data_IF_817259547705
#
_entry.id   IF_817259547705
#
_cell.length_a   1.000
_cell.length_b   1.000
_cell.length_c   1.000
_cell.angle_alpha   90.00
_cell.angle_beta   90.00
_cell.angle_gamma   90.00
#
_symmetry.space_group_name_H-M   'P 1'
#
loop_
_entity.id
_entity.type
_entity.pdbx_description
1 polymer ?
#
# COMPACT_ATOMS: atom_id res chain seq x y z
N UNK A 1 -23.76 -11.12 -109.42
CA UNK A 1 -24.43 -12.68 -110.15
C UNK A 1 -23.98 -13.47 -108.62
N UNK A 2 -25.00 -14.29 -108.44
CA UNK A 2 -25.45 -15.67 -107.96
C UNK A 2 -24.38 -16.04 -107.03
N UNK A 3 -24.83 -17.32 -105.74
CA UNK A 3 -25.43 -17.44 -104.86
C UNK A 3 -25.07 -18.65 -104.23
N UNK A 4 -25.77 -18.56 -102.63
CA UNK A 4 -26.19 -19.49 -102.03
C UNK A 4 -25.62 -20.85 -101.74
N UNK A 5 -25.62 -21.13 -100.61
CA UNK A 5 -26.55 -22.20 -99.75
C UNK A 5 -25.28 -22.44 -97.96
N UNK A 6 -26.26 -22.28 -97.11
CA UNK A 6 -26.97 -23.19 -96.57
C UNK A 6 -26.91 -24.41 -96.46
N UNK A 7 -26.46 -24.55 -95.07
CA UNK A 7 -26.66 -26.07 -94.15
C UNK A 7 -27.08 -25.30 -92.95
N UNK A 8 -28.22 -25.64 -92.11
CA UNK A 8 -28.44 -25.39 -90.73
C UNK A 8 -28.42 -26.97 -89.98
N UNK A 9 -27.54 -26.93 -89.02
CA UNK A 9 -27.82 -28.23 -87.95
C UNK A 9 -28.00 -27.53 -86.47
N UNK A 10 -30.12 -28.22 -86.54
CA UNK A 10 -30.45 -27.75 -85.12
C UNK A 10 -30.20 -28.82 -83.88
N UNK A 11 -29.47 -28.68 -82.80
CA UNK A 11 -29.45 -29.47 -82.03
C UNK A 11 -30.13 -28.56 -81.18
N UNK A 12 -30.98 -28.64 -80.48
CA UNK A 12 -32.25 -28.81 -79.62
C UNK A 12 -31.89 -29.71 -78.47
N UNK A 13 -31.05 -29.08 -77.33
CA UNK A 13 -30.77 -29.26 -76.61
C UNK A 13 -31.97 -29.53 -75.08
N UNK A 14 -33.13 -30.27 -74.52
CA UNK A 14 -33.92 -30.09 -73.38
C UNK A 14 -33.96 -29.23 -72.38
N UNK A 15 -34.74 -28.55 -72.22
CA UNK A 15 -34.41 -28.04 -70.93
C UNK A 15 -35.68 -28.34 -70.13
N UNK A 16 -34.54 -29.03 -69.04
CA UNK A 16 -34.91 -29.44 -67.45
C UNK A 16 -34.86 -28.90 -66.74
N UNK A 17 -36.00 -27.96 -66.73
CA UNK A 17 -36.28 -27.12 -65.34
C UNK A 17 -36.87 -27.78 -64.20
N UNK A 18 -35.50 -27.97 -62.94
CA UNK A 18 -35.27 -28.43 -62.05
C UNK A 18 -35.51 -27.19 -60.82
N UNK A 19 -37.01 -27.02 -60.46
CA UNK A 19 -36.89 -25.78 -59.42
C UNK A 19 -36.14 -26.40 -58.30
N UNK A 20 -34.60 -26.02 -57.85
CA UNK A 20 -34.00 -25.92 -56.77
C UNK A 20 -34.30 -24.78 -56.31
N UNK A 21 -35.22 -24.16 -54.79
CA UNK A 21 -35.01 -22.94 -54.59
C UNK A 21 -33.53 -23.17 -53.87
N UNK A 22 -32.31 -23.15 -54.51
CA UNK A 22 -31.11 -22.51 -53.96
C UNK A 22 -31.12 -21.17 -53.02
N UNK A 23 -31.38 -20.90 -51.87
CA UNK A 23 -31.61 -19.83 -51.54
C UNK A 23 -29.51 -20.15 -51.21
N UNK A 24 -29.31 -18.99 -52.16
CA UNK A 24 -28.33 -17.85 -51.85
C UNK A 24 -28.33 -17.03 -50.07
N UNK A 25 -27.92 -18.38 -49.04
CA UNK A 25 -27.43 -17.65 -48.22
C UNK A 25 -26.53 -16.28 -48.24
N UNK A 26 -26.75 -15.14 -48.29
CA UNK A 26 -25.50 -14.28 -47.99
C UNK A 26 -24.51 -15.20 -47.17
N UNK A 27 -23.10 -15.12 -47.17
CA UNK A 27 -22.40 -15.07 -46.04
C UNK A 27 -22.08 -13.56 -45.79
N UNK A 28 -23.43 -13.30 -44.47
CA UNK A 28 -23.07 -11.94 -44.20
C UNK A 28 -21.69 -12.23 -42.71
N UNK A 29 -20.34 -11.95 -43.22
CA UNK A 29 -19.49 -11.86 -42.06
C UNK A 29 -19.96 -10.96 -41.70
N UNK A 30 -20.27 -11.57 -40.04
CA UNK A 30 -20.67 -10.47 -39.02
C UNK A 30 -19.40 -10.57 -38.80
N UNK A 31 -19.28 -9.26 -38.99
CA UNK A 31 -17.88 -9.09 -37.66
C UNK A 31 -18.29 -9.16 -36.20
N UNK A 32 -18.05 -10.52 -35.76
CA UNK A 32 -18.35 -10.49 -34.80
C UNK A 32 -17.14 -9.30 -33.81
N UNK A 33 -17.90 -8.18 -32.92
CA UNK A 33 -17.72 -7.43 -32.24
C UNK A 33 -17.08 -8.04 -31.03
N UNK A 34 -15.71 -7.35 -31.03
CA UNK A 34 -15.10 -8.20 -29.63
C UNK A 34 -15.77 -8.18 -28.37
N UNK A 35 -15.45 -9.05 -28.13
CA UNK A 35 -16.10 -9.46 -26.46
C UNK A 35 -15.43 -7.91 -25.62
N UNK A 36 -16.72 -7.14 -24.68
CA UNK A 36 -16.21 -6.37 -23.67
C UNK A 36 -14.87 -7.20 -22.68
N UNK A 37 -13.67 -6.13 -22.62
CA UNK A 37 -12.77 -6.68 -21.52
C UNK A 37 -13.52 -7.35 -20.47
N UNK A 38 -12.60 -8.20 -19.70
CA UNK A 38 -12.86 -8.66 -18.65
C UNK A 38 -13.17 -7.72 -17.26
N UNK A 39 -14.05 -7.41 -16.75
CA UNK A 39 -14.37 -6.30 -15.43
C UNK A 39 -13.14 -6.85 -14.12
N UNK A 40 -12.78 -5.44 -13.95
CA UNK A 40 -11.60 -5.32 -12.76
C UNK A 40 -12.45 -4.36 -11.60
N UNK A 41 -12.10 -5.23 -10.44
CA UNK A 41 -12.31 -4.33 -9.31
C UNK A 41 -10.53 -4.26 -8.29
N UNK A 42 -10.50 -3.06 -8.20
CA UNK A 42 -8.98 -3.43 -7.40
C UNK A 42 -9.55 -3.41 -5.77
N UNK A 43 -7.90 -4.07 -5.38
CA UNK A 43 -8.11 -4.19 -3.73
C UNK A 43 -7.83 -2.61 -3.01
N UNK A 44 -8.59 -2.56 -2.29
CA UNK A 44 -8.28 -1.16 -1.46
C UNK A 44 -6.70 -1.54 -0.75
N UNK A 45 -6.10 -0.30 -0.85
CA UNK A 45 -4.67 -0.05 -0.33
C UNK A 45 -4.80 1.14 0.37
N UNK A 46 -5.52 1.38 0.51
CA UNK A 46 -5.98 3.40 1.05
C UNK A 46 -5.43 3.12 2.39
N UNK A 47 -5.02 4.46 3.31
CA UNK A 47 -4.42 3.67 5.05
C UNK A 47 -5.73 3.77 5.89
N UNK A 48 -7.17 4.16 5.56
CA UNK A 48 -8.30 3.72 6.24
C UNK A 48 -8.85 2.36 6.43
N UNK A 49 -8.20 1.39 5.51
CA UNK A 49 -8.68 -0.25 5.45
C UNK A 49 -7.84 -0.84 5.81
N UNK A 50 -6.40 -0.82 6.28
CA UNK A 50 -5.70 -1.43 6.43
C UNK A 50 -4.54 -1.46 8.05
N UNK A 51 -4.32 -2.68 8.69
CA UNK A 51 -3.32 -2.19 10.11
C UNK A 51 -2.23 -1.89 9.64
N UNK A 52 -1.99 -1.52 8.29
CA UNK A 52 -0.25 -1.28 8.15
C UNK A 52 -0.55 0.11 6.93
N UNK A 53 -0.23 1.12 7.66
CA UNK A 53 -0.07 2.42 6.45
C UNK A 53 1.00 2.10 5.40
N UNK A 54 0.67 2.92 4.08
CA UNK A 54 1.71 2.37 3.29
C UNK A 54 2.28 3.92 3.08
N UNK A 55 3.84 4.18 2.78
CA UNK A 55 3.96 5.41 1.75
C UNK A 55 4.89 4.87 0.52
N UNK A 56 5.34 5.91 -0.68
CA UNK A 56 5.45 5.80 -1.89
C UNK A 56 7.06 5.19 -1.44
N UNK A 57 7.28 4.05 -1.57
CA UNK A 57 8.90 3.70 -1.93
C UNK A 57 9.54 4.11 -3.34
N UNK A 58 9.35 4.88 -3.94
CA UNK A 58 9.69 5.08 -5.09
C UNK A 58 8.84 6.96 -5.41
N UNK A 59 10.09 7.58 -5.76
CA UNK A 59 9.38 9.13 -6.48
C UNK A 59 8.63 9.41 -7.75
N UNK A 60 9.41 8.52 -8.93
CA UNK A 60 9.06 8.42 -10.01
C UNK A 60 8.96 7.29 -10.41
N UNK A 61 8.01 7.40 -11.53
CA UNK A 61 8.28 5.97 -12.60
C UNK A 61 7.60 6.27 -13.63
N UNK A 62 7.79 5.81 -14.94
CA UNK A 62 8.19 5.82 -16.52
C UNK A 62 7.52 4.47 -17.04
N UNK A 63 6.44 4.55 -17.48
CA UNK A 63 5.49 3.06 -17.82
C UNK A 63 6.01 3.19 -19.55
N UNK A 64 6.61 2.37 -20.12
CA UNK A 64 6.90 2.35 -21.57
C UNK A 64 5.93 0.92 -22.22
N UNK A 65 5.10 1.67 -22.80
CA UNK A 65 4.08 0.60 -23.75
C UNK A 65 4.38 0.16 -25.18
N UNK A 66 4.75 -0.92 -25.07
CA UNK A 66 4.86 -1.80 -26.66
C UNK A 66 3.58 -1.25 -27.35
N UNK A 67 3.88 -0.58 -28.54
CA UNK A 67 2.25 -0.90 -29.53
C UNK A 67 2.79 -1.30 -30.89
N UNK A 68 3.65 -2.04 -30.78
CA UNK A 68 4.44 -2.28 -32.37
C UNK A 68 3.47 -3.11 -32.82
N UNK A 69 3.71 -4.07 -34.48
CA UNK A 69 3.28 -4.64 -35.42
C UNK A 69 2.68 -5.91 -34.65
N UNK A 70 3.41 -6.50 -33.88
CA UNK A 70 3.40 -8.10 -32.55
C UNK A 70 2.30 -7.69 -31.93
N UNK A 71 1.97 -6.71 -31.44
CA UNK A 71 0.91 -6.70 -30.31
C UNK A 71 -0.39 -6.46 -30.89
N UNK A 72 -0.56 -6.35 -32.14
CA UNK A 72 -1.86 -6.57 -32.78
C UNK A 72 -2.44 -7.69 -33.03
N UNK A 73 -1.41 -8.89 -32.91
CA UNK A 73 -2.06 -10.33 -32.29
C UNK A 73 -2.88 -10.70 -31.89
N UNK A 74 -3.41 -11.65 -31.50
CA UNK A 74 -4.31 -11.86 -30.33
C UNK A 74 -3.58 -12.67 -29.38
N UNK A 75 -3.83 -12.02 -28.02
CA UNK A 75 -3.49 -12.74 -26.70
C UNK A 75 -3.79 -13.97 -26.65
N UNK A 76 -3.14 -15.37 -26.41
CA UNK A 76 -3.18 -16.65 -25.78
C UNK A 76 -3.49 -16.68 -24.26
N UNK A 77 -3.50 -15.79 -23.63
CA UNK A 77 -2.92 -16.13 -22.32
C UNK A 77 -4.71 -16.38 -21.38
N UNK A 78 -4.46 -15.92 -20.57
CA UNK A 78 -5.88 -16.69 -19.57
C UNK A 78 -6.62 -15.44 -19.67
N UNK A 79 -6.17 -13.73 -19.10
CA UNK A 79 -7.08 -12.72 -18.63
C UNK A 79 -7.09 -11.71 -20.44
N UNK A 80 -8.45 -11.42 -20.35
CA UNK A 80 -8.67 -11.13 -21.88
C UNK A 80 -8.60 -12.06 -22.96
N UNK A 81 -8.56 -13.06 -22.48
CA UNK A 81 -8.10 -14.03 -23.63
C UNK A 81 -8.81 -13.69 -25.24
N UNK A 82 -8.33 -13.51 -26.31
CA UNK A 82 -9.22 -13.38 -27.57
C UNK A 82 -8.84 -12.32 -28.18
N UNK A 83 -8.54 -11.36 -27.18
CA UNK A 83 -8.28 -9.90 -27.31
C UNK A 83 -6.91 -9.33 -27.62
N UNK A 84 -6.49 -8.49 -28.57
CA UNK A 84 -5.37 -7.99 -29.23
C UNK A 84 -4.18 -8.12 -27.63
N UNK A 85 -2.52 -8.28 -27.84
CA UNK A 85 -2.05 -8.07 -26.77
C UNK A 85 -1.88 -6.92 -26.82
N UNK A 86 -1.89 -5.94 -27.24
CA UNK A 86 -1.88 -4.44 -27.16
C UNK A 86 -3.28 -3.98 -25.78
N UNK A 87 -4.68 -4.06 -26.29
CA UNK A 87 -5.69 -4.06 -24.90
C UNK A 87 -5.61 -4.93 -23.86
N UNK A 88 -4.81 -5.88 -23.89
CA UNK A 88 -4.53 -6.43 -22.78
C UNK A 88 -3.66 -5.48 -21.75
N UNK A 89 -2.60 -5.38 -22.91
CA UNK A 89 -1.52 -4.40 -22.25
C UNK A 89 -2.06 -3.31 -21.73
N UNK A 90 -3.16 -2.59 -22.26
CA UNK A 90 -3.39 -1.35 -21.69
C UNK A 90 -4.28 -1.57 -20.49
N UNK A 91 -5.28 -2.89 -20.77
CA UNK A 91 -5.97 -3.44 -19.49
C UNK A 91 -4.84 -3.41 -17.90
N UNK A 92 -3.99 -4.19 -18.76
CA UNK A 92 -3.37 -4.90 -17.36
C UNK A 92 -2.15 -3.02 -16.50
N UNK A 93 -2.08 -2.08 -17.47
CA UNK A 93 -1.85 -0.78 -16.82
C UNK A 93 -3.01 -0.23 -15.98
N UNK A 94 -3.94 -0.03 -16.75
CA UNK A 94 -5.34 0.35 -16.30
C UNK A 94 -5.37 -0.26 -14.61
N UNK A 95 -5.49 -1.77 -14.81
CA UNK A 95 -5.86 -2.53 -13.67
C UNK A 95 -4.78 -2.08 -12.35
N UNK A 96 -3.48 -1.65 -12.61
CA UNK A 96 -2.69 -1.27 -11.88
C UNK A 96 -2.71 0.37 -11.06
N UNK A 97 -2.98 1.06 -12.33
CA UNK A 97 -3.51 2.30 -12.15
C UNK A 97 -4.42 2.34 -11.18
N UNK A 98 -5.45 1.74 -11.81
CA UNK A 98 -6.70 1.35 -10.55
C UNK A 98 -6.46 1.33 -8.82
N UNK A 99 -5.17 0.30 -8.86
CA UNK A 99 -5.03 -0.42 -7.60
C UNK A 99 -3.86 0.32 -6.83
N UNK A 100 -3.51 1.32 -7.19
CA UNK A 100 -2.32 1.97 -6.98
C UNK A 100 -3.06 2.99 -6.07
N UNK A 101 -2.45 3.31 -4.58
CA UNK A 101 -3.07 4.11 -3.67
C UNK A 101 -2.71 5.48 -4.03
N UNK A 102 -4.00 6.26 -3.67
CA UNK A 102 -3.43 8.03 -3.88
C UNK A 102 -2.01 8.01 -2.83
N UNK A 103 -1.01 8.46 -3.47
CA UNK A 103 0.48 8.80 -2.88
C UNK A 103 1.03 9.97 -3.74
N UNK A 104 1.89 10.41 -3.27
CA UNK A 104 2.84 11.87 -4.39
C UNK A 104 3.41 11.22 -4.78
N UNK A 105 3.55 10.51 -6.10
CA UNK A 105 4.71 10.26 -7.08
C UNK A 105 4.52 10.82 -8.41
N UNK A 106 6.04 11.18 -9.34
CA UNK A 106 5.38 11.45 -10.83
C UNK A 106 5.39 10.55 -11.15
N UNK A 107 5.22 10.77 -12.80
CA UNK A 107 4.88 9.65 -13.50
C UNK A 107 4.76 9.98 -14.99
N UNK A 108 5.33 9.74 -16.34
CA UNK A 108 5.54 9.65 -17.35
C UNK A 108 4.75 8.21 -18.29
N UNK A 109 4.54 8.50 -19.23
CA UNK A 109 4.41 7.27 -20.72
C UNK A 109 5.27 7.57 -21.43
N UNK A 110 5.86 6.68 -22.14
CA UNK A 110 6.67 6.77 -23.27
C UNK A 110 5.99 5.16 -24.21
N UNK A 111 5.79 5.64 -25.28
CA UNK A 111 5.31 4.71 -26.32
C UNK A 111 6.37 4.72 -27.40
N UNK A 112 6.26 3.22 -28.29
CA UNK A 112 6.64 2.90 -29.63
C UNK A 112 5.97 1.82 -30.24
N UNK A 113 6.15 1.97 -31.68
CA UNK A 113 5.82 1.11 -32.37
C UNK A 113 4.75 1.52 -33.20
N UNK A 114 4.35 2.79 -32.82
CA UNK A 114 2.61 3.04 -33.46
C UNK A 114 3.01 3.66 -35.19
N UNK A 115 1.85 3.37 -36.32
CA UNK A 115 1.69 3.17 -37.60
C UNK A 115 3.10 2.91 -38.52
N UNK A 116 2.36 2.73 -39.62
CA UNK A 116 3.17 1.88 -41.14
C UNK A 116 4.19 2.78 -41.51
N UNK A 117 4.20 3.94 -41.36
CA UNK A 117 4.81 5.18 -42.40
C UNK A 117 6.02 5.47 -40.79
N UNK A 118 5.94 5.30 -39.66
CA UNK A 118 6.45 5.70 -38.84
C UNK A 118 7.91 5.47 -38.91
N UNK A 119 9.27 5.87 -38.03
CA UNK A 119 10.60 5.78 -38.55
C UNK A 119 10.79 4.96 -37.18
N UNK A 120 11.47 4.08 -38.11
CA UNK A 120 12.14 2.73 -37.46
C UNK A 120 12.66 2.89 -36.01
N UNK A 121 13.33 3.94 -35.75
CA UNK A 121 13.89 3.87 -34.26
C UNK A 121 12.84 5.21 -33.65
N UNK A 122 11.88 5.41 -33.93
CA UNK A 122 11.10 6.69 -33.27
C UNK A 122 10.05 6.19 -32.20
N UNK A 123 9.91 6.88 -31.10
CA UNK A 123 9.33 6.29 -29.68
C UNK A 123 8.60 7.98 -29.87
N UNK A 124 7.52 8.18 -28.49
CA UNK A 124 6.36 8.90 -28.34
C UNK A 124 6.40 9.12 -27.56
N UNK A 125 6.93 10.21 -26.33
CA UNK A 125 6.62 10.69 -24.97
C UNK A 125 5.04 10.92 -25.47
N UNK A 126 4.02 10.22 -24.29
CA UNK A 126 2.85 10.46 -24.33
C UNK A 126 2.25 12.07 -23.32
N UNK A 127 2.84 11.54 -22.24
CA UNK A 127 3.22 12.92 -21.38
C UNK A 127 4.70 12.41 -20.52
N UNK A 128 5.03 14.23 -20.38
CA UNK A 128 6.47 14.18 -19.34
C UNK A 128 6.34 13.94 -18.41
N UNK A 129 7.30 13.50 -17.47
CA UNK A 129 7.45 13.63 -16.16
C UNK A 129 6.27 14.26 -15.07
N UNK A 130 5.50 14.32 -14.98
CA UNK A 130 4.74 14.92 -13.73
C UNK A 130 3.71 14.14 -12.92
N UNK A 131 3.05 15.18 -11.80
CA UNK A 131 2.68 14.78 -11.31
C UNK A 131 1.36 13.16 -11.29
N UNK A 132 1.33 12.42 -10.94
CA UNK A 132 0.71 11.07 -11.22
C UNK A 132 -0.79 11.75 -11.19
N UNK A 133 -1.77 11.41 -11.43
CA UNK A 133 -2.96 10.93 -11.39
C UNK A 133 -3.67 9.92 -12.10
N UNK A 134 -4.78 9.01 -11.28
CA UNK A 134 -5.78 7.96 -12.39
C UNK A 134 -5.73 8.75 -13.66
N UNK A 135 -6.65 10.02 -13.72
CA UNK A 135 -7.46 10.12 -14.78
C UNK A 135 -6.45 11.17 -15.66
N UNK A 136 -5.14 11.39 -15.64
CA UNK A 136 -3.99 11.84 -16.68
C UNK A 136 -3.69 10.34 -17.01
N UNK A 137 -3.43 9.01 -16.60
CA UNK A 137 -2.74 8.21 -17.13
C UNK A 137 -3.89 7.49 -17.97
N UNK A 138 -5.10 6.98 -17.14
CA UNK A 138 -6.21 6.39 -17.80
C UNK A 138 -6.32 7.05 -19.06
N UNK A 139 -6.43 8.81 -19.70
CA UNK A 139 -6.49 9.40 -20.75
C UNK A 139 -5.52 9.55 -21.93
N UNK A 140 -4.45 9.32 -21.02
CA UNK A 140 -3.04 8.80 -22.03
C UNK A 140 -3.21 7.76 -22.79
N UNK A 141 -3.83 6.36 -21.66
CA UNK A 141 -3.65 5.28 -22.31
C UNK A 141 -5.03 5.21 -23.16
N UNK A 142 -6.04 6.02 -23.34
CA UNK A 142 -6.82 6.02 -24.38
C UNK A 142 -6.44 6.76 -25.37
N UNK A 143 -5.37 7.87 -25.41
CA UNK A 143 -4.70 8.04 -26.68
C UNK A 143 -3.52 7.71 -27.16
N UNK A 144 -3.24 6.45 -26.93
CA UNK A 144 -2.39 5.51 -27.44
C UNK A 144 -2.77 4.80 -28.44
N UNK A 145 -3.14 4.51 -29.84
CA UNK A 145 -4.61 4.80 -30.69
C UNK A 145 -4.21 3.53 -31.46
N UNK A 146 -3.18 3.06 -31.85
CA UNK A 146 -2.74 1.89 -32.66
C UNK A 146 -1.56 1.43 -32.78
N UNK A 147 -1.41 0.14 -32.70
CA UNK A 147 -0.53 -0.73 -32.37
C UNK A 147 0.03 -1.26 -34.21
N UNK A 148 1.31 -0.70 -34.90
CA UNK A 148 1.82 -0.53 -35.74
C UNK A 148 3.28 -0.40 -36.28
N UNK A 149 4.13 -1.56 -36.43
CA UNK A 149 5.48 -0.52 -37.02
C UNK A 149 6.61 -1.55 -36.22
N UNK A 150 7.70 -0.71 -35.86
CA UNK A 150 8.76 -1.81 -35.76
C UNK A 150 8.68 -1.34 -33.94
N UNK A 151 9.95 -2.39 -33.00
CA UNK A 151 10.08 -2.47 -31.43
C UNK A 151 11.32 -1.41 -31.43
N UNK A 152 11.53 -0.15 -31.62
CA UNK A 152 12.59 0.20 -31.06
C UNK A 152 13.24 0.41 -29.76
N UNK A 153 12.82 -0.60 -28.37
CA UNK A 153 12.70 -0.71 -27.33
C UNK A 153 14.12 0.38 -26.43
N UNK A 154 15.03 -0.27 -27.28
CA UNK A 154 16.37 0.45 -26.64
C UNK A 154 15.97 2.09 -26.72
N UNK A 155 15.47 2.16 -27.66
CA UNK A 155 15.33 3.42 -27.71
C UNK A 155 14.31 4.31 -26.94
N UNK A 156 13.21 3.98 -26.61
CA UNK A 156 11.84 3.92 -25.48
C UNK A 156 12.93 3.93 -24.12
N UNK A 157 13.75 2.96 -24.01
CA UNK A 157 14.21 2.88 -22.46
C UNK A 157 15.27 3.88 -22.23
N UNK A 158 16.18 4.71 -22.96
CA UNK A 158 16.62 5.93 -23.56
C UNK A 158 15.79 6.88 -23.34
N UNK A 159 14.64 6.91 -23.62
CA UNK A 159 13.84 8.29 -23.43
C UNK A 159 13.17 8.35 -22.24
N UNK A 160 12.47 6.94 -21.71
CA UNK A 160 12.60 6.92 -20.20
C UNK A 160 13.55 7.06 -19.56
N UNK A 161 14.66 6.95 -19.54
CA UNK A 161 15.70 7.56 -19.03
C UNK A 161 16.05 8.75 -18.91
N UNK A 162 15.59 9.63 -19.85
CA UNK A 162 15.96 10.96 -20.23
C UNK A 162 14.76 11.56 -18.85
N UNK A 163 13.64 11.34 -19.01
CA UNK A 163 12.08 11.94 -18.24
C UNK A 163 12.84 11.61 -16.76
N UNK A 164 13.94 11.02 -16.39
CA UNK A 164 14.57 10.34 -15.07
C UNK A 164 15.10 11.30 -14.40
N UNK A 165 16.04 12.40 -15.09
CA UNK A 165 17.05 13.11 -14.93
C UNK A 165 16.67 13.94 -13.91
N UNK A 166 15.78 14.57 -13.83
CA UNK A 166 15.09 15.31 -12.58
C UNK A 166 14.48 14.63 -11.40
N UNK A 167 14.56 13.51 -11.28
CA UNK A 167 14.40 12.62 -9.95
C UNK A 167 15.35 12.61 -9.22
N UNK A 168 15.31 12.72 -7.96
CA UNK A 168 16.61 12.63 -7.60
C UNK A 168 16.28 11.27 -6.21
N UNK A 169 15.47 10.33 -6.45
CA UNK A 169 14.88 9.23 -5.17
C UNK A 169 14.72 8.37 -5.85
N UNK A 170 14.00 6.76 -5.68
CA UNK A 170 14.24 5.79 -6.29
C UNK A 170 13.19 6.35 -7.29
N UNK A 171 13.37 5.82 -7.99
CA UNK A 171 12.62 5.40 -9.38
C UNK A 171 12.63 4.11 -10.25
N UNK A 172 11.35 3.60 -10.91
CA UNK A 172 10.56 2.05 -11.26
C UNK A 172 10.45 2.85 -13.18
N UNK A 173 11.49 1.94 -13.58
CA UNK A 173 10.81 1.87 -15.44
C UNK A 173 10.21 0.28 -15.38
N UNK A 174 8.67 0.74 -16.00
CA UNK A 174 7.76 -0.54 -16.08
C UNK A 174 8.29 -0.75 -17.69
N UNK A 175 8.39 -1.71 -17.88
CA UNK A 175 8.20 -1.64 -19.48
C UNK A 175 7.37 -2.67 -19.87
N UNK A 176 6.49 -3.26 -20.76
CA UNK A 176 5.00 -3.72 -21.28
C UNK A 176 5.18 -3.94 -22.78
N UNK A 177 4.96 -5.32 -23.12
CA UNK A 177 5.82 -5.65 -24.18
C UNK A 177 5.07 -7.32 -24.45
N UNK A 178 5.23 -7.89 -25.64
CA UNK A 178 5.20 -9.54 -26.30
C UNK A 178 7.03 -9.61 -26.00
N UNK A 179 8.13 -8.99 -26.06
CA UNK A 179 8.92 -9.12 -25.88
C UNK A 179 9.53 -9.20 -27.46
N UNK A 180 9.00 -9.23 -28.56
CA UNK A 180 9.09 -9.87 -29.87
C UNK A 180 9.70 -8.95 -30.45
N UNK A 181 11.15 -8.87 -31.27
CA UNK A 181 12.00 -8.64 -31.93
C UNK A 181 11.93 -7.02 -31.61
N UNK A 182 12.62 -6.99 -30.68
CA UNK A 182 12.99 -5.71 -29.93
C UNK A 182 14.09 -5.15 -30.63
N UNK A 183 14.43 -4.49 -31.26
CA UNK A 183 15.36 -3.48 -31.55
C UNK A 183 16.11 -2.34 -31.24
N UNK A 184 17.33 -1.70 -31.18
CA UNK A 184 17.69 -0.18 -30.65
C UNK A 184 18.76 -1.03 -29.32
N UNK A 185 19.51 -1.71 -29.26
CA UNK A 185 20.19 -2.45 -28.16
C UNK A 185 19.52 -2.16 -26.65
N UNK A 186 18.27 -2.72 -26.50
CA UNK A 186 17.61 -2.30 -24.89
C UNK A 186 18.88 -2.70 -24.08
N UNK A 187 19.38 -4.13 -24.29
CA UNK A 187 20.37 -4.53 -23.10
C UNK A 187 21.26 -3.73 -22.78
N UNK A 188 22.17 -3.17 -23.53
CA UNK A 188 22.99 -1.76 -23.30
C UNK A 188 22.22 -0.60 -22.98
N UNK A 189 21.50 -0.02 -23.15
CA UNK A 189 20.17 0.58 -22.50
C UNK A 189 19.70 0.57 -20.95
N UNK A 190 19.60 -0.92 -20.61
CA UNK A 190 19.49 -0.90 -19.20
C UNK A 190 20.49 -1.10 -18.52
N UNK A 191 22.10 -1.35 -18.81
CA UNK A 191 23.30 -0.90 -18.59
C UNK A 191 23.54 0.55 -18.38
N UNK A 192 23.32 1.25 -19.25
CA UNK A 192 23.08 2.66 -19.15
C UNK A 192 22.30 3.33 -18.31
N UNK A 193 21.26 3.12 -17.96
CA UNK A 193 20.35 3.00 -16.76
C UNK A 193 21.60 2.86 -15.16
N UNK A 194 22.11 1.78 -15.37
CA UNK A 194 22.56 1.67 -14.51
C UNK A 194 23.81 2.18 -13.90
N UNK A 195 24.79 2.65 -15.13
CA UNK A 195 25.73 3.22 -15.18
C UNK A 195 25.19 5.15 -14.36
N UNK A 196 24.19 5.90 -15.24
CA UNK A 196 23.73 6.57 -14.74
C UNK A 196 22.93 6.51 -13.52
N UNK A 197 22.06 6.10 -12.79
CA UNK A 197 20.93 6.11 -11.73
C UNK A 197 21.27 4.78 -10.59
N UNK A 198 22.50 4.14 -10.29
CA UNK A 198 23.01 3.00 -10.06
C UNK A 198 21.66 2.09 -8.93
N UNK A 199 21.82 1.78 -7.74
CA UNK A 199 20.29 1.43 -7.11
C UNK A 199 19.19 2.32 -7.35
N UNK A 200 19.24 3.47 -7.30
CA UNK A 200 17.93 3.95 -7.49
C UNK A 200 16.71 4.12 -8.84
N UNK A 201 17.26 2.95 -9.52
CA UNK A 201 16.21 2.89 -10.63
C UNK A 201 16.07 1.23 -10.78
N UNK A 202 15.16 1.26 -10.54
CA UNK A 202 14.60 -0.48 -10.87
C UNK A 202 13.49 -0.88 -11.98
N UNK A 203 14.05 -1.74 -12.88
CA UNK A 203 13.57 -2.04 -14.18
C UNK A 203 12.45 -3.35 -14.22
N UNK A 204 11.26 -3.06 -13.80
CA UNK A 204 10.32 -3.92 -14.32
C UNK A 204 9.56 -4.90 -15.69
N UNK A 205 9.73 -5.43 -15.65
CA UNK A 205 8.74 -6.31 -17.16
C UNK A 205 7.67 -6.60 -16.87
N UNK A 206 6.39 -6.47 -17.61
CA UNK A 206 5.36 -6.97 -17.51
C UNK A 206 5.11 -8.03 -19.13
N UNK A 207 4.93 -8.93 -19.27
CA UNK A 207 5.10 -9.90 -20.21
C UNK A 207 3.94 -10.25 -20.92
N UNK A 208 3.37 -9.19 -22.38
CA UNK A 208 1.75 -9.52 -22.82
C UNK A 208 2.21 -10.17 -24.11
N UNK A 209 2.35 -11.60 -24.26
CA UNK A 209 3.50 -11.92 -25.26
C UNK A 209 2.71 -13.41 -25.34
N UNK A 210 2.88 -13.96 -26.16
CA UNK A 210 2.83 -15.75 -26.85
C UNK A 210 3.60 -16.45 -26.23
N UNK A 211 4.88 -16.44 -26.96
CA UNK A 211 6.17 -16.73 -27.07
C UNK A 211 7.02 -17.24 -25.26
N UNK A 212 7.48 -18.16 -25.40
CA UNK A 212 8.13 -18.17 -24.58
C UNK A 212 9.69 -17.53 -24.39
N UNK A 213 10.15 -17.33 -25.79
CA UNK A 213 11.28 -16.57 -26.23
C UNK A 213 11.29 -15.05 -25.82
N UNK A 214 9.80 -14.60 -26.35
CA UNK A 214 9.69 -13.26 -25.39
C UNK A 214 9.64 -12.96 -24.15
N UNK A 215 8.74 -13.99 -23.26
CA UNK A 215 8.84 -13.67 -21.99
C UNK A 215 10.31 -14.37 -21.29
N UNK A 216 10.86 -14.65 -22.02
CA UNK A 216 12.41 -14.69 -21.52
C UNK A 216 13.17 -13.65 -21.65
N UNK A 217 13.41 -12.99 -23.06
CA UNK A 217 13.90 -11.36 -23.47
C UNK A 217 13.29 -10.42 -22.73
N UNK A 218 12.32 -10.28 -21.84
CA UNK A 218 11.96 -9.35 -21.14
C UNK A 218 12.00 -9.80 -19.51
N UNK A 219 12.00 -10.93 -19.55
CA UNK A 219 12.92 -11.38 -18.03
C UNK A 219 14.60 -11.29 -18.06
N UNK A 220 15.15 -11.05 -19.28
CA UNK A 220 16.92 -11.08 -19.06
C UNK A 220 16.85 -9.01 -19.20
N UNK A 221 16.02 -8.75 -20.00
CA UNK A 221 16.00 -7.40 -19.80
C UNK A 221 16.29 -6.55 -18.15
N UNK A 222 14.92 -7.03 -17.08
CA UNK A 222 14.77 -6.97 -15.86
C UNK A 222 15.86 -7.17 -14.97
N UNK A 223 16.17 -8.62 -15.72
CA UNK A 223 17.57 -9.25 -14.43
C UNK A 223 18.78 -8.14 -14.82
N UNK A 224 18.80 -7.65 -16.02
CA UNK A 224 20.19 -7.18 -16.43
C UNK A 224 20.52 -5.48 -15.88
N UNK A 225 18.84 -4.81 -15.07
CA UNK A 225 19.07 -4.15 -14.42
C UNK A 225 19.51 -4.28 -13.05
N UNK A 226 19.67 -3.23 -12.22
CA UNK A 226 20.23 -3.39 -10.61
C UNK A 226 19.29 -3.79 -9.58
N UNK A 227 18.35 -3.74 -9.93
CA UNK A 227 16.96 -4.09 -9.27
C UNK A 227 15.60 -4.23 -10.39
N UNK A 228 14.31 -5.25 -9.87
CA UNK A 228 13.83 -5.20 -10.38
C UNK A 228 13.21 -6.89 -10.82
N UNK A 229 12.12 -6.76 -11.41
CA UNK A 229 11.79 -8.46 -11.83
C UNK A 229 10.30 -8.41 -13.14
N UNK A 230 10.20 -9.99 -13.71
CA UNK A 230 9.59 -9.81 -14.55
C UNK A 230 8.07 -10.45 -13.99
N UNK A 231 6.97 -10.53 -14.37
CA UNK A 231 5.99 -10.93 -14.65
C UNK A 231 4.86 -11.08 -15.62
N UNK A 232 4.17 -12.04 -15.82
CA UNK A 232 3.16 -12.30 -16.86
C UNK A 232 2.10 -11.03 -16.79
N UNK A 233 1.42 -10.79 -18.03
CA UNK A 233 -0.35 -10.32 -17.48
C UNK A 233 -0.88 -11.12 -17.14
N UNK A 234 -0.83 -12.97 -17.26
CA UNK A 234 -1.83 -13.53 -16.22
C UNK A 234 -1.42 -13.89 -14.89
N UNK A 235 -0.03 -13.32 -14.38
CA UNK A 235 0.36 -13.53 -13.22
C UNK A 235 -0.46 -12.81 -12.26
N UNK A 236 -0.13 -11.01 -12.77
CA UNK A 236 -0.60 -10.48 -11.89
C UNK A 236 -2.17 -9.65 -12.46
N UNK A 237 -2.85 -10.22 -13.50
CA UNK A 237 -3.96 -10.14 -13.19
C UNK A 237 -5.39 -9.91 -12.30
N UNK A 238 -5.14 -10.91 -11.41
CA UNK A 238 -6.58 -10.79 -10.51
C UNK A 238 -6.00 -9.31 -9.36
N UNK A 239 -7.43 -9.31 -8.45
CA UNK A 239 -7.34 -7.97 -8.00
C UNK A 239 -5.86 -8.15 -6.59
N UNK A 240 -5.90 -9.19 -5.57
CA UNK A 240 -4.51 -9.71 -4.96
C UNK A 240 -3.60 -9.97 -5.50
N UNK A 241 -3.17 -10.72 -6.99
CA UNK A 241 -1.84 -9.96 -7.15
C UNK A 241 -1.52 -8.58 -7.81
N UNK A 242 -2.09 -8.11 -8.49
CA UNK A 242 -2.21 -6.46 -8.52
C UNK A 242 -1.75 -5.93 -7.51
N UNK A 243 -2.53 -5.95 -6.21
CA UNK A 243 -2.59 -5.29 -5.14
C UNK A 243 -0.41 -5.45 -5.09
N UNK A 244 -0.76 -6.84 -4.93
CA UNK A 244 0.82 -7.77 -4.39
C UNK A 244 2.45 -6.85 -5.40
N UNK A 245 1.87 -6.91 -6.41
CA UNK A 245 2.88 -6.03 -7.91
C UNK A 245 3.13 -4.85 -7.29
N UNK A 246 1.43 -4.05 -6.72
CA UNK A 246 1.81 -2.74 -6.78
C UNK A 246 2.45 -2.16 -5.01
N UNK A 247 2.31 -3.03 -4.02
CA UNK A 247 2.97 -3.43 -3.25
C UNK A 247 4.39 -2.84 -3.31
N UNK A 248 4.96 -4.28 -4.07
CA UNK A 248 6.17 -4.37 -4.12
C UNK A 248 7.40 -3.44 -5.31
N UNK A 249 6.65 -3.07 -6.00
CA UNK A 249 7.05 -1.68 -6.72
C UNK A 249 7.27 -0.39 -6.16
N UNK A 250 5.78 0.19 -6.04
CA UNK A 250 5.60 1.48 -5.53
C UNK A 250 5.39 1.80 -3.68
N UNK A 251 5.09 0.83 -3.05
CA UNK A 251 5.15 1.01 -1.60
C UNK A 251 6.02 0.45 -0.44
N UNK A 252 5.76 1.16 0.40
CA UNK A 252 6.37 0.77 1.82
C UNK A 252 5.87 0.72 2.53
N UNK A 253 5.83 -0.30 3.87
CA UNK A 253 5.17 -0.32 5.25
C UNK A 253 5.65 1.19 5.90
N UNK A 254 4.59 1.79 6.34
CA UNK A 254 5.20 2.59 7.17
C UNK A 254 5.27 1.85 8.57
N UNK A 255 6.53 1.68 8.87
CA UNK A 255 6.82 1.29 10.80
C UNK A 255 5.88 1.54 11.57
N UNK A 256 4.84 1.03 12.16
CA UNK A 256 4.20 2.10 13.32
C UNK A 256 4.75 2.09 14.41
N UNK A 257 5.40 3.40 15.21
CA UNK A 257 5.98 3.79 15.76
C UNK A 257 5.27 3.68 17.11
N UNK A 258 5.99 3.10 18.30
CA UNK A 258 5.70 3.22 19.75
C UNK A 258 7.04 4.06 20.30
N UNK A 259 6.68 5.09 21.01
CA UNK A 259 7.72 6.29 21.12
C UNK A 259 8.58 5.53 22.84
N UNK A 260 7.75 5.36 23.56
CA UNK A 260 8.30 5.20 24.57
C UNK A 260 8.02 3.52 25.02
N UNK A 261 7.57 3.20 24.07
CA UNK A 261 7.47 1.67 24.25
C UNK A 261 6.23 0.73 24.92
N UNK A 262 5.62 1.32 25.49
CA UNK A 262 4.10 0.67 26.34
C UNK A 262 3.42 -0.22 25.73
N UNK A 263 3.39 -0.24 24.55
CA UNK A 263 3.13 -1.06 23.44
C UNK A 263 1.33 -0.80 23.38
N UNK A 264 1.54 0.64 22.99
CA UNK A 264 0.33 1.11 22.34
C UNK A 264 1.14 2.30 21.12
N UNK A 265 0.88 2.28 19.77
CA UNK A 265 1.43 3.47 18.91
C UNK A 265 0.83 4.29 19.17
N UNK A 266 2.45 5.25 18.41
CA UNK A 266 1.86 6.77 18.97
C UNK A 266 0.63 7.72 18.45
N UNK A 267 -0.05 7.01 17.22
CA UNK A 267 -1.16 7.64 16.51
C UNK A 267 -2.25 7.27 17.81
N UNK A 268 -2.37 6.26 18.39
CA UNK A 268 -3.35 5.40 19.64
C UNK A 268 -2.95 6.22 20.70
N UNK A 269 -1.78 6.31 21.38
CA UNK A 269 -1.73 7.22 22.42
C UNK A 269 -2.12 7.91 22.94
N UNK A 270 -2.73 8.18 23.83
CA UNK A 270 -3.12 9.40 24.53
C UNK A 270 -2.27 10.19 26.12
N UNK A 271 -0.97 9.21 26.24
CA UNK A 271 -0.87 9.51 27.19
C UNK A 271 1.19 9.55 26.76
N UNK A 272 1.58 10.11 26.07
CA UNK A 272 2.82 10.06 25.60
C UNK A 272 3.89 10.17 26.39
N UNK A 273 5.23 9.51 26.64
CA UNK A 273 6.34 9.55 27.78
C UNK A 273 5.50 8.44 28.87
N UNK A 274 4.45 7.41 28.72
CA UNK A 274 4.38 6.47 29.83
C UNK A 274 5.67 6.02 30.43
N UNK A 275 5.83 5.68 31.75
CA UNK A 275 7.61 4.84 32.25
C UNK A 275 7.61 3.81 31.80
N UNK A 276 8.70 3.26 31.60
CA UNK A 276 9.51 2.09 30.82
C UNK A 276 8.56 0.92 32.18
N UNK A 277 7.89 -0.55 31.52
CA UNK A 277 7.50 -1.20 32.63
C UNK A 277 6.16 -0.73 33.29
N UNK A 278 5.41 0.06 33.23
CA UNK A 278 4.09 0.67 33.68
C UNK A 278 3.15 -0.39 32.78
N UNK A 279 2.26 -0.28 33.94
CA UNK A 279 1.01 -1.27 33.08
C UNK A 279 0.05 0.04 32.58
N UNK A 280 0.12 -0.64 31.62
CA UNK A 280 -1.03 1.12 30.60
C UNK A 280 -2.14 0.09 30.32
N UNK A 281 -3.55 1.04 30.14
CA UNK A 281 -4.43 0.73 29.50
C UNK A 281 -4.69 0.64 28.16
N UNK A 282 -5.67 1.06 26.76
CA UNK A 282 -6.03 0.41 25.24
C UNK A 282 -5.41 1.94 25.12
N UNK A 283 -5.21 3.01 25.92
CA UNK A 283 -4.82 3.99 25.10
C UNK A 283 -3.35 4.66 25.80
N UNK A 284 -2.37 3.73 26.42
CA UNK A 284 -1.52 4.39 26.52
C UNK A 284 -0.96 4.70 28.01
N UNK A 285 -2.43 4.94 29.14
CA UNK A 285 -2.33 5.47 30.08
C UNK A 285 -1.65 4.76 31.43
N UNK A 286 -0.59 4.58 32.04
CA UNK A 286 -0.38 4.07 33.41
C UNK A 286 -1.43 4.24 33.99
N UNK A 287 -1.76 3.05 34.23
CA UNK A 287 -2.94 2.56 35.13
C UNK A 287 -2.38 2.23 36.74
N UNK A 288 -2.30 3.01 37.61
CA UNK A 288 -2.02 3.21 38.92
C UNK A 288 -2.95 3.03 40.13
N UNK A 289 -3.08 1.91 40.54
CA UNK A 289 -4.35 1.57 41.29
C UNK A 289 -4.42 2.51 42.58
N UNK A 290 -5.32 3.41 43.25
CA UNK A 290 -4.54 3.42 45.04
C UNK A 290 -5.01 2.29 45.73
N UNK A 291 -4.45 3.14 46.71
CA UNK A 291 -4.34 1.86 47.87
C UNK A 291 -5.32 2.51 48.67
N UNK A 292 -5.98 1.72 49.11
CA UNK A 292 -7.60 1.89 50.21
C UNK A 292 -7.35 0.75 51.33
N UNK A 293 -7.77 2.33 52.56
CA UNK A 293 -7.49 1.74 53.51
C UNK A 293 -8.84 1.70 54.53
N UNK A 294 -8.93 0.89 55.88
CA UNK A 294 -9.84 0.46 56.70
C UNK A 294 -10.33 1.97 57.38
N UNK A 295 -11.44 2.27 58.25
CA UNK A 295 -11.47 3.56 59.21
C UNK A 295 -10.55 3.76 60.12
N UNK A 296 -9.83 4.79 60.12
CA UNK A 296 -9.14 5.43 61.10
C UNK A 296 -7.99 4.34 60.94
N UNK A 297 -7.38 3.60 60.11
CA UNK A 297 -6.11 3.37 60.03
C UNK A 297 -5.41 3.46 58.83
N UNK A 298 -3.97 3.12 58.37
CA UNK A 298 -3.17 3.40 57.66
C UNK A 298 -2.13 1.86 57.47
N UNK A 299 -2.63 0.76 57.98
CA UNK A 299 -2.13 -0.54 57.48
C UNK A 299 -2.49 -0.39 56.23
N UNK A 300 -1.04 -0.83 55.19
CA UNK A 300 -1.28 -1.43 53.74
C UNK A 300 -1.79 -2.72 53.81
N UNK A 301 -3.01 -3.49 53.22
CA UNK A 301 -3.27 -5.01 53.33
C UNK A 301 -2.53 -5.15 52.00
N UNK A 302 -2.16 -6.83 52.55
CA UNK A 302 -1.34 -7.88 51.63
C UNK A 302 -1.95 -7.51 50.03
N UNK A 303 -2.82 -6.88 49.75
CA UNK A 303 -3.72 -7.41 48.55
C UNK A 303 -3.15 -6.26 47.81
N UNK A 304 -2.62 -5.24 48.48
CA UNK A 304 -1.95 -4.02 47.30
C UNK A 304 -0.42 -4.34 47.26
N UNK A 305 0.10 -5.51 47.72
CA UNK A 305 1.44 -5.73 47.53
C UNK A 305 1.38 -6.02 45.84
N UNK A 306 0.97 -6.58 45.16
CA UNK A 306 1.42 -6.43 43.52
C UNK A 306 0.90 -5.19 42.86
N UNK A 307 0.37 -4.35 43.50
CA UNK A 307 0.49 -3.39 42.21
C UNK A 307 1.44 -2.38 43.15
N UNK A 308 1.75 -2.27 44.31
CA UNK A 308 2.98 -1.60 44.86
C UNK A 308 4.70 -2.42 44.47
N UNK A 309 4.49 -3.78 44.28
CA UNK A 309 5.39 -4.37 43.77
C UNK A 309 5.76 -3.65 42.02
N UNK A 310 4.88 -3.73 41.61
CA UNK A 310 4.86 -3.01 40.11
C UNK A 310 5.41 -1.95 40.19
N UNK A 311 5.07 -0.91 41.17
CA UNK A 311 5.38 0.90 41.26
C UNK A 311 6.69 0.67 41.39
N UNK A 312 7.25 -0.20 42.52
CA UNK A 312 8.83 -0.30 42.46
C UNK A 312 9.61 -0.75 41.16
N UNK A 313 9.10 -1.56 40.57
CA UNK A 313 9.86 -1.91 39.26
C UNK A 313 9.68 -0.86 38.33
N UNK A 314 8.90 -0.19 38.23
CA UNK A 314 8.32 1.32 37.39
C UNK A 314 9.56 1.96 37.88
N UNK A 315 9.37 2.81 39.14
CA UNK A 315 10.47 3.25 39.68
C UNK A 315 11.94 2.79 39.23
N UNK A 316 12.03 1.66 39.59
CA UNK A 316 13.18 1.09 39.23
C UNK A 316 14.04 1.71 37.95
N UNK A 317 12.81 0.85 36.96
CA UNK A 317 13.61 1.19 35.76
C UNK A 317 14.12 2.37 35.44
N UNK A 318 13.29 3.59 35.94
CA UNK A 318 13.12 4.79 35.41
C UNK A 318 13.56 5.67 36.65
N UNK A 319 14.87 6.01 36.58
CA UNK A 319 15.53 6.82 37.47
C UNK A 319 15.45 7.84 37.94
N UNK A 320 14.86 8.40 37.30
CA UNK A 320 14.43 9.81 37.27
C UNK A 320 12.91 10.23 37.65
N UNK A 321 12.33 9.53 37.34
CA UNK A 321 10.94 9.16 37.93
C UNK A 321 10.53 9.91 39.04
N UNK A 322 10.15 10.70 39.47
CA UNK A 322 9.36 11.22 40.67
C UNK A 322 8.17 11.22 41.16
N UNK A 323 7.32 10.55 42.37
CA UNK A 323 5.88 10.32 42.33
C UNK A 323 5.54 10.74 43.46
N UNK A 324 4.65 11.61 43.68
CA UNK A 324 3.68 12.39 44.74
C UNK A 324 2.84 11.09 45.54
N UNK A 325 2.56 11.01 46.46
CA UNK A 325 1.97 9.99 47.37
C UNK A 325 0.99 11.15 47.72
N UNK A 326 -0.84 10.80 47.36
CA UNK A 326 -2.07 12.05 47.54
C UNK A 326 -2.23 10.96 48.99
N UNK A 327 -3.07 11.49 50.51
CA UNK A 327 -3.33 10.50 51.30
C UNK A 327 -4.65 11.52 51.17
N UNK A 328 -5.76 10.30 51.35
CA UNK A 328 -7.29 10.86 51.48
C UNK A 328 -7.71 10.39 52.13
N UNK A 329 -9.13 10.99 52.90
CA UNK A 329 -10.02 10.53 54.21
C UNK A 329 -11.84 10.59 53.45
N UNK A 330 -12.65 9.73 54.51
CA UNK A 330 -14.03 10.12 54.24
C UNK A 330 -14.41 10.96 55.21
N UNK A 331 -15.18 11.85 55.31
CA UNK A 331 -15.86 13.10 55.64
C UNK A 331 -15.65 12.45 57.26
N UNK A 332 -15.45 12.06 58.20
CA UNK A 332 -15.89 11.67 59.75
C UNK A 332 -14.90 12.00 60.84
N UNK A 333 -15.37 13.08 61.34
CA UNK A 333 -13.99 13.78 62.19
C UNK A 333 -13.69 15.32 61.91
N UNK A 334 -12.22 15.57 62.84
CA UNK A 334 -12.50 17.25 62.20
C UNK A 334 -11.88 17.21 60.98
N UNK A 335 -11.72 18.11 60.49
CA UNK A 335 -10.49 18.35 59.63
C UNK A 335 -9.04 18.36 59.91
N UNK A 336 -8.34 18.56 61.16
CA UNK A 336 -7.37 18.73 61.22
C UNK A 336 -6.91 17.30 61.73
N UNK A 337 -7.86 16.75 62.46
CA UNK A 337 -7.74 15.11 62.47
C UNK A 337 -7.73 14.51 61.30
N UNK A 338 -8.40 14.44 59.83
CA UNK A 338 -8.13 14.04 58.74
C UNK A 338 -7.32 14.37 57.99
N UNK A 339 -6.62 15.66 57.98
CA UNK A 339 -5.01 15.79 57.63
C UNK A 339 -4.05 15.08 58.17
N UNK A 340 -3.96 14.98 59.35
CA UNK A 340 -2.93 14.01 59.91
C UNK A 340 -3.00 12.53 59.58
N UNK A 341 -4.35 12.10 59.25
CA UNK A 341 -4.43 11.02 59.08
C UNK A 341 -4.16 10.45 57.84
N UNK A 342 -4.40 11.57 56.98
CA UNK A 342 -4.36 11.23 55.20
C UNK A 342 -3.01 11.29 55.09
N UNK A 343 -2.12 11.85 55.77
CA UNK A 343 -0.68 11.70 55.28
C UNK A 343 0.10 11.35 56.25
N UNK A 344 -0.78 10.39 57.19
CA UNK A 344 -0.03 9.03 57.74
C UNK A 344 0.10 7.73 56.67
N UNK A 345 -1.44 7.95 56.06
CA UNK A 345 -2.11 6.58 54.69
C UNK A 345 -0.49 7.26 53.82
N UNK A 346 0.04 8.65 53.30
CA UNK A 346 0.52 8.95 52.24
C UNK A 346 2.48 8.26 53.01
N UNK A 347 2.48 8.76 54.08
CA UNK A 347 3.37 8.79 54.77
C UNK A 347 4.11 6.52 55.12
N UNK A 348 2.73 6.09 54.86
CA UNK A 348 2.79 4.70 55.68
C UNK A 348 3.13 3.94 53.84
N UNK A 349 2.77 4.63 52.86
CA UNK A 349 3.05 4.33 51.27
C UNK A 349 4.36 4.39 51.13
N UNK A 350 5.13 5.57 50.87
CA UNK A 350 6.54 6.12 50.87
C UNK A 350 7.33 5.25 51.51
N UNK A 351 6.87 4.80 53.34
CA UNK A 351 7.59 3.66 54.05
C UNK A 351 7.65 2.43 53.17
N UNK A 352 7.26 2.29 52.77
CA UNK A 352 6.85 1.12 52.09
C UNK A 352 7.79 0.91 50.82
N UNK A 353 7.40 1.80 49.76
CA UNK A 353 8.80 2.20 48.94
C UNK A 353 9.94 2.40 49.40
N UNK A 354 10.67 3.09 50.37
CA UNK A 354 11.83 3.24 50.55
C UNK A 354 12.26 2.05 51.29
N UNK A 355 11.24 0.86 51.85
CA UNK A 355 12.03 -0.07 52.21
C UNK A 355 12.25 -1.24 51.31
N UNK A 356 11.90 -0.86 49.81
CA UNK A 356 12.00 -1.83 48.84
C UNK A 356 12.92 -0.92 48.37
N UNK A 357 13.44 0.16 48.55
CA UNK A 357 15.24 0.48 47.82
C UNK A 357 14.51 1.92 46.97
N UNK A 358 13.93 2.51 47.03
CA UNK A 358 13.58 4.22 46.47
C UNK A 358 13.80 5.10 47.24
N UNK A 359 14.81 5.54 46.42
CA UNK A 359 15.60 6.87 47.20
C UNK A 359 14.15 7.67 47.67
N UNK A 360 14.24 8.11 48.78
CA UNK A 360 13.87 9.16 49.82
C UNK A 360 13.25 10.13 48.87
N UNK A 361 14.51 10.66 48.07
CA UNK A 361 14.64 12.13 47.63
C UNK A 361 12.97 11.69 46.06
N UNK A 362 13.24 10.58 45.96
CA UNK A 362 12.15 10.54 44.57
C UNK A 362 10.58 10.45 44.74
N UNK A 363 10.26 10.65 46.59
CA UNK A 363 8.99 10.73 46.68
C UNK A 363 8.32 11.75 47.24
N UNK A 364 7.35 12.48 47.10
CA UNK A 364 6.52 13.18 47.89
C UNK A 364 5.73 12.81 48.67
N UNK A 365 5.04 13.50 49.50
CA UNK A 365 3.93 13.05 50.00
C UNK A 365 3.04 14.22 51.01
N UNK A 366 1.13 13.88 50.65
CA UNK A 366 0.69 14.89 50.75
C UNK A 366 -0.99 14.43 51.35
N UNK A 367 -1.31 15.14 52.29
CA UNK A 367 -2.43 14.68 53.31
C UNK A 367 -3.32 15.49 52.54
N UNK A 368 -4.75 15.24 52.33
CA UNK A 368 -5.76 16.35 51.80
C UNK A 368 -6.78 16.18 52.69
N UNK A 369 -6.68 15.18 53.39
CA UNK A 369 -7.92 14.97 54.56
C UNK A 369 -9.26 14.55 53.13
N UNK A 370 -10.47 14.88 53.28
CA UNK A 370 -11.65 15.04 52.72
C UNK A 370 -11.94 15.88 51.86
N UNK A 371 -10.99 16.68 51.43
CA UNK A 371 -11.23 17.82 50.65
C UNK A 371 -11.16 17.44 48.77
N UNK A 372 -10.52 15.77 48.21
CA UNK A 372 -10.91 15.55 47.07
C UNK A 372 -11.61 14.45 47.35
N UNK A 373 -12.86 14.01 47.43
CA UNK A 373 -13.24 12.89 47.59
C UNK A 373 -13.83 12.51 46.19
N UNK A 374 -13.62 10.75 45.79
CA UNK A 374 -13.78 10.69 44.72
C UNK A 374 -15.30 9.75 44.90
N UNK A 375 -16.05 9.80 45.85
CA UNK A 375 -17.33 9.30 45.91
C UNK A 375 -18.72 9.95 46.62
N UNK A 376 -19.44 9.52 46.80
CA UNK A 376 -20.16 10.30 47.90
C UNK A 376 -19.72 10.02 49.38
N UNK A 377 -19.86 11.08 50.62
CA UNK A 377 -19.27 10.13 51.70
C UNK A 377 -21.13 10.12 52.63
N UNK A 378 -22.29 9.88 51.80
CA UNK A 378 -23.39 9.49 52.43
C UNK A 378 -23.37 8.22 53.17
N UNK A 379 -22.73 6.76 52.31
CA UNK A 379 -23.08 5.25 52.93
C UNK A 379 -21.61 5.32 52.83
N UNK A 380 -21.44 4.14 53.49
CA UNK A 380 -19.94 3.48 53.49
C UNK A 380 -19.18 3.34 52.63
N UNK A 381 -20.00 2.55 51.99
CA UNK A 381 -19.41 2.18 50.32
C UNK A 381 -18.34 3.20 49.83
N UNK A 382 -19.39 4.48 49.60
CA UNK A 382 -18.41 5.79 49.43
C UNK A 382 -17.48 6.34 50.34
N UNK A 383 -17.63 6.13 51.26
CA UNK A 383 -16.69 6.33 52.93
C UNK A 383 -15.25 5.21 51.95
N UNK A 384 -15.85 4.34 52.10
CA UNK A 384 -14.70 3.25 51.55
C UNK A 384 -14.00 3.61 50.55
N UNK A 385 -14.25 3.96 49.47
CA UNK A 385 -13.87 4.41 48.17
C UNK A 385 -13.04 5.79 48.65
N UNK A 386 -13.05 6.45 49.13
CA UNK A 386 -12.25 7.95 49.80
C UNK A 386 -11.71 7.61 50.64
N UNK A 387 -11.63 6.78 51.40
CA UNK A 387 -10.25 6.27 52.47
C UNK A 387 -9.50 5.80 51.23
N UNK A 388 -8.15 6.28 50.71
CA UNK A 388 -7.27 6.07 49.70
C UNK A 388 -6.28 6.64 49.58
N UNK A 389 -4.99 6.12 49.63
CA UNK A 389 -3.46 6.81 48.88
C UNK A 389 -3.92 6.82 47.55
N UNK A 390 -3.43 7.41 46.56
CA UNK A 390 -3.25 7.73 45.26
C UNK A 390 -1.65 8.13 45.05
N UNK A 391 -1.15 7.42 44.12
CA UNK A 391 0.75 7.78 43.18
C UNK A 391 0.25 8.63 42.24
N UNK A 392 0.80 9.92 42.12
CA UNK A 392 0.78 10.76 41.18
C UNK A 392 2.44 10.75 40.32
N UNK A 393 2.78 10.71 39.15
CA UNK A 393 3.90 10.89 38.66
C UNK A 393 3.92 12.25 38.80
N UNK A 394 5.22 12.61 38.76
CA UNK A 394 5.86 14.15 38.85
C UNK A 394 7.06 14.06 37.94
N UNK A 395 6.04 14.77 37.01
CA UNK A 395 7.11 15.33 35.67
C UNK A 395 7.65 17.06 35.82
#
# INVERSE_FOLDING_TARGET
MKKTCLLVLLVTMTLAVLTGCAQLKSITFEKKHPEPLESFVPQDLSAKSLSVKYAPKIESFVIILDASASMETVYTGIVNKGHPKFDVAKDIISRMNKTLPEVDVNSALVTFGHGFFTPLKKTFIVYELTHHSRDLLENALNMAIYPKGSSPAGNAIADASNQLLTSVGQNAVIFVSDGENLIGTPLEKIKDLKELYGEKTCFYTIHVGNTPEGKEALRKLARSATCGFSVTADEIASSGNMANFVKRVFLTDIPKQDSDGDGVYDEDDECPDTPEGAIVDSRGCWVVKGIAFEYKKWDIKEEFESNLTNIVDVLEKNPDLQIRIEGHTDNIGSMKYNIDLSQKRALAVKDYLVEKGIHESRISTTGFGFKHPIAPNVTEEGRALNRRAEIVPVR
#
